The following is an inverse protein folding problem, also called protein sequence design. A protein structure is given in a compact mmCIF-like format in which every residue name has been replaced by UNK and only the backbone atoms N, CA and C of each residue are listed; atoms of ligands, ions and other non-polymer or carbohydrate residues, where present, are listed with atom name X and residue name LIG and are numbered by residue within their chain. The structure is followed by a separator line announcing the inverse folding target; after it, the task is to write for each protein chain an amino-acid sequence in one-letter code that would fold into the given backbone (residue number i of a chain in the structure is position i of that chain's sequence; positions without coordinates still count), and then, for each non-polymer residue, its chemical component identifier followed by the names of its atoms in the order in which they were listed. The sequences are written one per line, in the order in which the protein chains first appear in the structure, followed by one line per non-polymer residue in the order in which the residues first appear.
data_IF_067639308092
#
_entry.id   IF_067639308092
#
_cell.length_a   1.000
_cell.length_b   1.000
_cell.length_c   1.000
_cell.angle_alpha   90.00
_cell.angle_beta   90.00
_cell.angle_gamma   90.00
#
_symmetry.space_group_name_H-M   'P 1'
#
loop_
_entity.id
_entity.type
_entity.pdbx_description
1 polymer ?
#
# COMPACT_ATOMS: atom_id res chain seq x y z
N UNK A 1 -8.91 -1.43 6.61
CA UNK A 1 -9.18 -1.45 4.96
C UNK A 1 -10.39 -2.21 4.58
N UNK A 2 -10.23 -3.56 4.65
CA UNK A 2 -11.40 -4.44 4.13
C UNK A 2 -12.72 -4.27 4.41
N UNK A 3 -13.34 -3.77 5.66
CA UNK A 3 -14.62 -3.20 5.88
C UNK A 3 -14.81 -1.91 5.08
N UNK A 4 -13.87 -1.61 4.32
CA UNK A 4 -14.61 -0.08 3.49
C UNK A 4 -14.57 -0.41 2.05
N UNK A 5 -14.34 -1.73 1.44
CA UNK A 5 -14.49 -2.23 0.66
C UNK A 5 -15.55 -3.53 0.30
N UNK A 6 -15.56 -4.62 1.86
CA UNK A 6 -16.65 -5.19 2.24
C UNK A 6 -18.09 -4.87 2.22
N UNK A 7 -18.84 -3.84 1.08
CA UNK A 7 -20.16 -3.90 1.01
C UNK A 7 -20.99 -4.52 0.14
N UNK A 8 -22.07 -4.12 0.14
CA UNK A 8 -23.15 -5.12 -0.41
C UNK A 8 -22.45 -5.66 -2.24
N UNK A 9 -22.32 -4.53 -2.74
CA UNK A 9 -21.80 -4.63 -4.54
C UNK A 9 -20.90 -5.59 -4.04
N UNK A 10 -19.49 -6.52 -3.25
CA UNK A 10 -19.04 -7.43 -3.21
C UNK A 10 -17.88 -7.24 -4.59
N UNK A 11 -17.60 -5.90 -5.47
CA UNK A 11 -16.88 -5.65 -6.34
C UNK A 11 -15.61 -4.98 -5.40
N UNK A 12 -15.45 -4.70 -4.48
CA UNK A 12 -14.30 -3.91 -4.00
C UNK A 12 -13.13 -5.01 -3.68
N UNK A 13 -11.87 -4.75 -3.65
CA UNK A 13 -10.63 -5.49 -3.54
C UNK A 13 -9.59 -4.29 -2.67
N UNK A 14 -8.62 -5.30 -2.17
CA UNK A 14 -7.57 -4.73 -1.44
C UNK A 14 -6.38 -5.54 -1.73
N UNK A 15 -5.50 -4.76 -2.53
CA UNK A 15 -4.27 -5.42 -2.87
C UNK A 15 -3.20 -5.39 -2.01
N UNK A 16 -2.52 -6.33 -1.53
CA UNK A 16 -1.40 -6.38 -0.41
C UNK A 16 0.09 -6.34 -1.26
N UNK A 17 0.63 -5.38 -1.01
CA UNK A 17 2.44 -6.12 -1.79
C UNK A 17 2.98 -5.50 -0.79
N UNK A 18 4.37 -6.72 -0.77
CA UNK A 18 5.55 -6.57 -0.18
C UNK A 18 6.56 -8.02 -0.77
N UNK A 19 7.56 -7.53 -1.08
CA UNK A 19 8.72 -8.27 -1.41
C UNK A 19 9.39 -9.35 -0.55
N UNK A 20 9.16 -9.34 0.74
CA UNK A 20 9.43 -10.04 1.78
C UNK A 20 8.28 -11.36 2.05
N UNK A 21 8.67 -12.88 1.70
CA UNK A 21 7.44 -13.62 1.70
C UNK A 21 6.92 -13.92 3.83
N UNK A 22 7.82 -13.37 4.52
CA UNK A 22 7.44 -13.21 6.02
C UNK A 22 6.69 -12.26 6.18
N UNK A 23 6.79 -11.39 5.50
CA UNK A 23 5.48 -10.45 5.57
C UNK A 23 4.11 -10.81 5.12
N UNK A 24 4.25 -10.93 4.05
CA UNK A 24 3.10 -11.87 3.17
C UNK A 24 2.75 -13.14 4.27
N UNK A 25 3.25 -13.96 4.87
CA UNK A 25 2.89 -14.85 5.84
C UNK A 25 2.20 -14.60 6.81
N UNK A 26 2.67 -13.89 7.67
CA UNK A 26 2.65 -12.88 8.73
C UNK A 26 1.01 -12.31 8.34
N UNK A 27 1.08 -11.40 7.25
CA UNK A 27 -0.34 -10.97 7.00
C UNK A 27 -1.43 -11.62 6.83
N UNK A 28 -1.07 -13.26 5.93
CA UNK A 28 -1.94 -13.81 5.51
C UNK A 28 -2.29 -14.78 6.87
N UNK A 29 -1.63 -15.24 7.92
CA UNK A 29 -1.96 -15.51 9.43
C UNK A 29 -2.88 -14.55 9.58
N UNK A 30 -2.45 -13.26 9.80
CA UNK A 30 -3.52 -12.26 10.71
C UNK A 30 -5.03 -11.99 9.99
N UNK A 31 -4.54 -12.09 8.75
CA UNK A 31 -6.12 -12.08 8.18
C UNK A 31 -7.11 -13.27 8.29
N UNK A 32 -6.38 -14.52 8.32
CA UNK A 32 -7.20 -15.61 8.50
C UNK A 32 -7.67 -15.61 9.70
N UNK A 33 -7.14 -15.44 11.09
CA UNK A 33 -7.59 -15.01 12.34
C UNK A 33 -8.61 -13.77 12.15
N UNK A 34 -8.84 -13.02 11.78
CA UNK A 34 -8.92 -11.68 11.73
C UNK A 34 -10.63 -11.49 11.15
N UNK A 35 -10.77 -12.33 9.50
CA UNK A 35 -11.64 -11.83 8.88
C UNK A 35 -12.47 -13.31 8.64
N UNK A 36 -13.75 -12.51 8.50
CA UNK A 36 -14.74 -14.35 7.99
C UNK A 36 -14.03 -14.89 6.24
N UNK A 37 -14.34 -15.97 5.57
CA UNK A 37 -13.70 -16.21 4.30
C UNK A 37 -14.21 -15.13 3.61
N UNK A 38 -15.86 -14.85 3.48
CA UNK A 38 -16.07 -13.47 2.38
C UNK A 38 -15.06 -12.60 2.36
N UNK A 39 -14.67 -11.88 3.79
CA UNK A 39 -13.97 -10.69 3.47
C UNK A 39 -12.41 -11.48 3.30
N UNK A 40 -11.83 -12.26 3.82
CA UNK A 40 -10.64 -13.00 3.27
C UNK A 40 -10.27 -12.68 1.12
N UNK A 41 -11.42 -13.15 0.71
CA UNK A 41 -11.67 -13.02 -0.53
C UNK A 41 -11.49 -11.96 -1.28
N UNK A 42 -11.59 -10.87 -0.71
CA UNK A 42 -11.51 -9.44 -0.88
C UNK A 42 -10.08 -9.12 -1.25
N UNK A 43 -9.12 -9.65 -0.24
CA UNK A 43 -7.38 -9.29 -0.03
C UNK A 43 -6.79 -10.19 -0.73
N UNK A 44 -6.14 -9.94 -1.43
CA UNK A 44 -4.97 -9.96 -2.67
C UNK A 44 -3.56 -9.87 -2.24
N UNK A 45 -2.63 -10.44 -1.56
CA UNK A 45 -1.55 -10.58 -1.09
C UNK A 45 -0.37 -10.99 -2.14
N UNK A 46 0.76 -9.83 -2.49
CA UNK A 46 1.27 -10.56 -3.39
C UNK A 46 2.88 -10.13 -3.42
N UNK A 47 3.74 -11.15 -3.93
CA UNK A 47 5.13 -11.08 -3.68
C UNK A 47 6.17 -10.40 -4.33
N UNK A 48 5.92 -8.82 -4.93
CA UNK A 48 6.18 -8.42 -5.78
C UNK A 48 6.49 -6.53 -5.06
N UNK A 49 7.14 -6.03 -5.57
CA UNK A 49 7.75 -4.52 -5.17
C UNK A 49 6.18 -3.44 -5.85
N UNK A 50 6.01 -2.81 -4.64
CA UNK A 50 4.97 -1.56 -5.08
C UNK A 50 5.32 -0.90 -6.26
N UNK A 51 6.20 -0.72 -7.47
CA UNK A 51 6.44 -0.42 -8.93
C UNK A 51 6.00 -0.94 -9.88
N UNK A 52 5.63 -2.45 -9.36
CA UNK A 52 5.65 -3.40 -10.42
C UNK A 52 3.44 -3.68 -10.08
N UNK A 53 2.87 -2.84 -9.47
CA UNK A 53 1.58 -2.56 -9.29
C UNK A 53 0.57 -3.17 -10.18
N UNK A 54 1.15 -2.43 -11.30
CA UNK A 54 -0.16 -3.04 -12.40
C UNK A 54 0.06 -4.13 -13.09
N UNK A 55 0.82 -4.77 -12.73
CA UNK A 55 0.98 -6.29 -12.77
C UNK A 55 -0.57 -7.18 -12.19
N UNK A 56 -0.87 -6.40 -11.37
CA UNK A 56 -1.79 -7.24 -10.44
C UNK A 56 -3.52 -6.99 -10.26
N UNK A 57 -3.20 -5.17 -10.55
CA UNK A 57 -4.34 -4.16 -10.09
C UNK A 57 -4.63 -4.38 -11.36
N UNK A 58 -6.25 -4.80 -12.08
CA UNK A 58 -6.90 -4.62 -13.43
C UNK A 58 -7.12 -3.47 -14.01
N UNK A 59 -6.42 -3.15 -15.51
CA UNK A 59 -6.50 -1.78 -15.97
C UNK A 59 -7.74 -1.11 -15.52
N UNK A 60 -7.91 0.05 -15.58
CA UNK A 60 -8.79 1.21 -15.61
C UNK A 60 -9.69 1.04 -14.01
N UNK A 61 -9.07 -0.18 -13.15
CA UNK A 61 -9.59 -0.39 -12.10
C UNK A 61 -9.83 0.95 -10.98
N UNK A 62 -10.89 1.65 -10.61
CA UNK A 62 -10.86 2.84 -9.04
C UNK A 62 -10.12 2.43 -8.43
N UNK A 63 -9.29 3.34 -8.08
CA UNK A 63 -8.26 3.31 -7.05
C UNK A 63 -9.14 4.48 -6.46
N UNK A 64 -9.28 3.89 -5.02
CA UNK A 64 -10.06 4.53 -3.60
C UNK A 64 -8.93 5.09 -2.94
N UNK A 65 -7.88 4.63 -2.83
CA UNK A 65 -6.27 4.54 -1.50
C UNK A 65 -5.64 3.49 -1.85
N UNK A 66 -4.64 4.18 -1.69
CA UNK A 66 -2.99 3.91 -1.54
C UNK A 66 -2.25 4.02 -0.19
N UNK A 67 -1.83 2.90 0.15
CA UNK A 67 -1.13 3.15 1.10
C UNK A 67 0.31 3.10 1.32
N UNK A 68 1.43 3.70 1.80
CA UNK A 68 2.57 2.72 1.31
C UNK A 68 2.55 3.29 3.20
N UNK A 69 3.87 1.73 3.04
CA UNK A 69 4.57 1.89 5.17
C UNK A 69 5.85 1.73 4.31
N UNK A 70 6.96 2.68 4.26
CA UNK A 70 8.04 3.07 3.93
C UNK A 70 9.08 2.64 4.93
N UNK A 71 10.47 2.23 4.83
CA UNK A 71 11.09 1.91 5.83
C UNK A 71 11.33 -0.24 5.25
N UNK A 72 11.76 -0.86 6.72
CA UNK A 72 11.48 -1.93 6.36
C UNK A 72 10.81 -3.17 7.56
N UNK A 73 11.03 -4.21 7.60
CA UNK A 73 9.78 -5.19 8.37
C UNK A 73 10.19 -5.60 9.39
N UNK A 74 9.66 -4.41 10.27
CA UNK A 74 10.07 -4.57 12.18
C UNK A 74 10.04 -5.78 12.22
N UNK A 75 11.71 -5.93 12.56
CA UNK A 75 12.31 -7.82 13.30
C UNK A 75 12.56 -8.77 12.19
N UNK A 76 11.89 -8.56 10.92
CA UNK A 76 12.71 -9.19 9.72
C UNK A 76 14.25 -8.30 9.41
N UNK A 77 14.81 -9.09 7.93
CA UNK A 77 15.84 -8.37 7.35
C UNK A 77 15.89 -7.07 7.04
N UNK A 78 16.79 -6.23 7.58
CA UNK A 78 16.64 -4.57 7.60
C UNK A 78 17.89 -4.37 6.45
N UNK A 79 18.45 -5.28 5.72
CA UNK A 79 18.84 -4.84 4.54
C UNK A 79 17.54 -4.88 3.42
N UNK A 80 16.27 -4.91 3.40
CA UNK A 80 15.23 -5.55 2.23
C UNK A 80 14.33 -4.19 2.80
N UNK A 81 14.80 -3.03 2.50
CA UNK A 81 13.99 -1.38 2.65
C UNK A 81 13.84 -1.22 1.42
N UNK A 82 12.47 0.17 1.62
CA UNK A 82 11.49 0.57 0.35
C UNK A 82 12.90 1.61 0.23
N UNK A 83 13.04 1.55 -0.99
CA UNK A 83 13.96 2.74 -1.99
C UNK A 83 13.26 3.77 -2.45
N UNK A 84 13.56 5.05 -2.48
CA UNK A 84 13.26 6.57 -2.97
C UNK A 84 12.88 5.90 -4.76
N UNK A 85 13.86 5.16 -5.27
CA UNK A 85 13.62 5.20 -6.92
C UNK A 85 12.23 3.89 -7.36
N UNK A 86 12.14 3.17 -6.51
CA UNK A 86 10.96 2.27 -6.61
C UNK A 86 10.14 2.88 -6.00
N UNK A 87 9.67 3.88 -4.94
CA UNK A 87 8.78 4.62 -4.69
C UNK A 87 8.02 5.55 -5.45
N UNK A 88 8.80 6.32 -5.94
CA UNK A 88 8.63 7.38 -7.19
C UNK A 88 7.64 6.86 -7.99
N UNK A 89 7.93 5.92 -8.63
CA UNK A 89 7.34 5.39 -9.65
C UNK A 89 5.97 5.01 -9.47
N UNK A 90 5.74 4.56 -8.02
CA UNK A 90 4.05 4.05 -7.28
C UNK A 90 3.57 5.64 -7.11
N UNK A 91 3.96 6.50 -6.81
CA UNK A 91 3.85 7.57 -6.39
C UNK A 91 3.35 8.81 -7.30
N UNK A 92 1.66 8.37 -7.65
CA UNK A 92 1.52 9.28 -8.84
C UNK A 92 0.67 10.73 -8.25
N UNK A 93 1.12 11.41 -7.85
CA UNK A 93 0.34 12.47 -7.39
C UNK A 93 -0.48 13.28 -8.77
N UNK A 94 -1.98 13.39 -9.45
CA UNK A 94 -2.54 13.41 -10.00
C UNK A 94 -3.12 14.93 -9.98
N UNK A 95 -2.36 16.11 -10.09
CA UNK A 95 -1.95 17.58 -10.00
C UNK A 95 -3.14 17.79 -11.25
N UNK A 96 -3.61 16.98 -11.89
CA UNK A 96 -5.22 17.90 -13.30
C UNK A 96 -6.15 17.80 -12.53
N UNK A 97 -6.59 18.76 -11.48
CA UNK A 97 -7.78 19.18 -10.72
C UNK A 97 -7.25 20.08 -10.57
N UNK A 98 -8.11 21.09 -9.79
CA UNK A 98 -8.51 22.25 -9.24
C UNK A 98 -8.10 22.50 -8.06
N UNK A 99 -7.29 22.54 -6.90
CA UNK A 99 -6.51 22.04 -5.59
C UNK A 99 -5.72 20.75 -5.80
N UNK A 100 -5.09 20.50 -7.06
CA UNK A 100 -4.94 19.13 -6.79
C UNK A 100 -2.64 19.50 -6.62
N UNK A 101 -2.54 20.89 -6.98
CA UNK A 101 -0.83 21.15 -7.12
C UNK A 101 -0.91 21.46 -5.26
N UNK A 102 -1.89 22.61 -4.65
CA UNK A 102 -1.73 21.97 -3.51
C UNK A 102 -1.85 20.98 -2.57
N UNK A 103 -2.54 20.08 -3.03
CA UNK A 103 -2.19 19.01 -1.91
C UNK A 103 -0.86 18.01 -2.03
N UNK A 104 -0.36 18.61 -3.41
CA UNK A 104 1.02 17.98 -3.61
C UNK A 104 2.23 18.63 -3.12
N UNK A 105 1.49 19.87 -2.78
CA UNK A 105 2.96 20.42 -1.92
C UNK A 105 2.54 20.48 -0.58
N UNK A 106 1.10 20.26 -0.07
CA UNK A 106 1.36 19.93 1.53
C UNK A 106 1.60 18.36 1.74
N UNK A 107 1.39 17.85 0.80
CA UNK A 107 2.16 16.34 1.31
C UNK A 107 3.25 16.28 0.72
N UNK A 108 4.68 17.06 0.23
CA UNK A 108 5.76 16.84 -0.08
C UNK A 108 6.54 17.92 1.16
N UNK A 109 5.67 18.79 1.46
CA UNK A 109 6.19 19.81 2.71
C UNK A 109 5.92 18.67 4.08
N UNK A 110 4.72 17.98 4.02
CA UNK A 110 4.45 17.16 5.32
C UNK A 110 5.77 16.23 5.55
N UNK A 111 6.18 15.40 4.33
CA UNK A 111 7.11 14.38 4.14
C UNK A 111 8.29 14.09 4.39
N UNK A 112 8.60 15.91 3.85
CA UNK A 112 9.94 16.58 4.02
C UNK A 112 10.23 16.84 5.28
N UNK A 113 9.66 16.84 6.15
CA UNK A 113 9.31 17.89 7.26
C UNK A 113 9.69 16.46 8.64
N UNK A 114 9.24 15.29 8.57
CA UNK A 114 9.26 14.57 9.75
C UNK A 114 10.86 13.95 9.74
N UNK A 115 10.92 14.07 11.49
CA UNK A 115 12.33 13.99 11.89
C UNK A 115 12.68 11.65 11.45
N UNK A 116 13.71 11.89 11.07
CA UNK A 116 14.00 10.50 10.58
C UNK A 116 14.82 9.82 11.89
N UNK A 117 15.36 10.76 12.99
CA UNK A 117 15.80 9.81 13.90
C UNK A 117 14.31 9.66 15.33
N UNK A 118 13.39 9.83 15.19
CA UNK A 118 11.93 9.22 15.83
C UNK A 118 11.82 8.30 15.17
N UNK A 119 12.46 7.30 14.31
CA UNK A 119 11.59 6.19 13.20
C UNK A 119 13.32 5.02 13.32
N UNK A 120 14.70 5.42 13.93
CA UNK A 120 15.52 4.72 13.81
C UNK A 120 15.68 3.51 14.46
#
# INVERSE_FOLDING_TARGET
MVKMVSDESGRGRVYGLDIQKDALYTTSSLLDESLSPRERELVKPSGICHSRMEEIVPENSPVRLVAFNLGYLPGGNKDIITVPQTTRLALVVYIGHPGGREELEAVEGFASGLPADEWS
#
